data_IF_561082146085
#
_entry.id   IF_561082146085
#
_cell.length_a   1.000
_cell.length_b   1.000
_cell.length_c   1.000
_cell.angle_alpha   90.00
_cell.angle_beta   90.00
_cell.angle_gamma   90.00
#
_symmetry.space_group_name_H-M   'P 1'
#
loop_
_entity.id
_entity.type
_entity.pdbx_description
1 polymer ?
#
# COMPACT_ATOMS: atom_id res chain seq x y z
N UNK A 1 12.37 19.69 18.93
CA UNK A 1 13.11 18.20 18.40
C UNK A 1 11.64 17.15 18.22
N UNK A 2 12.36 16.29 17.44
CA UNK A 2 11.58 15.21 17.12
C UNK A 2 11.05 14.33 18.12
N UNK A 3 12.06 14.14 20.00
CA UNK A 3 12.00 13.64 20.75
C UNK A 3 10.51 14.57 22.03
N UNK A 4 10.82 16.09 21.24
CA UNK A 4 9.66 16.71 22.27
C UNK A 4 8.30 16.36 21.58
N UNK A 5 8.36 16.42 20.37
CA UNK A 5 7.13 16.06 19.54
C UNK A 5 6.43 14.54 20.17
N UNK A 6 7.27 13.60 20.03
CA UNK A 6 7.21 12.62 20.39
C UNK A 6 6.35 12.10 22.26
N UNK A 7 7.25 13.21 22.65
CA UNK A 7 7.02 12.98 24.19
C UNK A 7 5.27 13.19 24.37
N UNK A 8 4.80 14.90 23.55
CA UNK A 8 3.78 15.27 23.51
C UNK A 8 2.72 14.73 22.96
N UNK A 9 2.55 13.64 22.23
CA UNK A 9 2.17 13.04 21.12
C UNK A 9 2.07 11.54 22.00
N UNK A 10 2.75 11.36 22.90
CA UNK A 10 2.41 10.21 24.06
C UNK A 10 1.38 10.93 24.85
N UNK A 11 1.41 11.78 25.82
CA UNK A 11 0.95 12.84 26.29
C UNK A 11 -0.69 12.86 26.15
N UNK A 12 -0.78 13.48 25.14
CA UNK A 12 -1.90 13.75 24.25
C UNK A 12 -2.42 12.46 23.97
N UNK A 13 -2.54 11.06 23.69
CA UNK A 13 -2.66 10.00 23.50
C UNK A 13 -3.10 9.28 24.83
N UNK A 14 -2.58 9.37 25.86
CA UNK A 14 -2.90 9.34 27.17
C UNK A 14 -4.16 10.31 27.31
N UNK A 15 -4.39 11.28 27.87
CA UNK A 15 -5.00 12.15 27.58
C UNK A 15 -6.73 11.69 27.37
N UNK A 16 -6.32 11.52 25.63
CA UNK A 16 -7.40 11.21 25.05
C UNK A 16 -8.02 10.03 25.53
N UNK A 17 -7.54 9.07 25.97
CA UNK A 17 -8.54 7.71 26.61
C UNK A 17 -9.20 8.21 28.18
N UNK A 18 -8.71 9.37 28.44
CA UNK A 18 -9.76 9.94 29.69
C UNK A 18 -11.07 10.97 29.07
N UNK A 19 -10.22 11.65 28.19
CA UNK A 19 -11.41 12.92 27.89
C UNK A 19 -10.85 13.06 26.67
N UNK A 20 -11.55 12.91 25.54
CA UNK A 20 -11.75 13.34 23.97
C UNK A 20 -10.97 15.47 24.02
N UNK A 21 -12.15 15.71 24.75
CA UNK A 21 -12.15 17.24 24.52
C UNK A 21 -11.30 17.76 25.14
N UNK A 22 -10.45 17.43 26.47
CA UNK A 22 -9.37 17.96 27.06
C UNK A 22 -8.46 17.89 25.83
N UNK A 23 -8.00 16.49 25.63
CA UNK A 23 -7.05 16.41 24.27
C UNK A 23 -7.26 17.11 23.19
N UNK A 24 -8.33 17.53 22.55
CA UNK A 24 -8.04 18.14 21.90
C UNK A 24 -8.23 19.58 22.14
N UNK A 25 -8.52 20.06 23.18
CA UNK A 25 -8.02 21.77 23.46
C UNK A 25 -6.39 21.65 23.92
N UNK A 26 -6.18 20.60 24.84
CA UNK A 26 -4.75 20.62 24.17
C UNK A 26 -3.57 20.87 23.62
N UNK A 27 -4.55 19.56 22.47
CA UNK A 27 -3.83 19.86 20.52
C UNK A 27 -3.68 21.32 20.12
N UNK A 28 -5.24 22.15 20.33
CA UNK A 28 -4.68 23.09 19.83
C UNK A 28 -4.22 24.38 20.09
N UNK A 29 -4.07 24.15 21.52
CA UNK A 29 -3.24 25.33 22.19
C UNK A 29 -1.63 24.87 22.11
N UNK A 30 -1.46 23.58 21.94
CA UNK A 30 0.27 23.28 21.76
C UNK A 30 0.11 23.78 20.07
N UNK A 31 -0.51 24.13 18.84
CA UNK A 31 -0.50 24.06 17.39
C UNK A 31 -0.46 25.23 17.55
N UNK A 32 -1.41 26.19 18.32
CA UNK A 32 -0.30 27.89 18.51
C UNK A 32 0.08 28.06 19.18
N UNK A 33 1.33 27.41 20.02
CA UNK A 33 2.49 27.41 20.32
C UNK A 33 3.42 27.51 19.09
N UNK A 34 3.03 26.88 18.30
CA UNK A 34 4.18 26.14 17.21
C UNK A 34 3.43 26.45 16.15
N UNK A 35 3.25 27.21 15.42
CA UNK A 35 2.47 27.47 14.20
C UNK A 35 2.67 26.44 13.31
N UNK A 36 4.37 26.61 12.81
CA UNK A 36 5.37 27.00 12.09
C UNK A 36 5.91 25.00 11.90
N UNK A 37 5.37 24.58 13.06
CA UNK A 37 5.56 23.06 12.61
C UNK A 37 4.91 22.01 12.67
N UNK A 38 4.96 22.08 10.94
CA UNK A 38 4.17 21.04 10.51
C UNK A 38 4.51 19.01 10.68
N UNK A 39 5.58 18.64 11.13
CA UNK A 39 5.48 17.48 11.99
C UNK A 39 4.35 17.41 13.16
N UNK A 40 4.43 17.87 14.10
CA UNK A 40 3.60 18.75 15.44
C UNK A 40 2.30 18.38 14.79
N UNK A 41 1.87 19.49 13.85
CA UNK A 41 0.73 19.50 13.53
C UNK A 41 -0.05 18.41 13.13
N UNK A 42 0.98 17.47 12.09
CA UNK A 42 0.32 16.59 11.77
C UNK A 42 0.00 15.57 12.37
N UNK A 43 1.08 15.14 13.53
CA UNK A 43 1.71 14.32 14.47
C UNK A 43 0.01 14.37 15.47
N UNK A 44 -0.71 15.80 15.95
CA UNK A 44 -1.63 15.97 16.80
C UNK A 44 -3.19 15.70 15.82
N UNK A 45 -2.97 15.94 14.70
CA UNK A 45 -4.18 15.72 13.75
C UNK A 45 -4.72 14.08 13.45
N UNK A 46 -3.48 13.48 13.46
CA UNK A 46 -3.60 11.91 13.25
C UNK A 46 -3.93 10.97 14.84
N UNK A 47 -3.55 11.63 16.03
CA UNK A 47 -3.82 11.33 16.98
C UNK A 47 -5.34 11.36 17.55
N UNK A 48 -5.79 12.64 17.20
CA UNK A 48 -7.57 13.22 17.78
C UNK A 48 -7.98 12.48 16.84
N UNK A 49 -7.71 12.33 15.72
CA UNK A 49 -8.58 11.62 14.02
C UNK A 49 -8.88 9.94 14.71
N UNK A 50 -8.06 9.44 15.06
CA UNK A 50 -8.20 8.27 16.12
C UNK A 50 -8.85 7.83 17.41
N UNK A 51 -8.26 9.28 18.27
CA UNK A 51 -9.59 8.79 19.31
C UNK A 51 -10.63 9.94 18.82
N UNK A 52 -11.16 10.71 18.02
CA UNK A 52 -12.57 11.38 17.95
C UNK A 52 -13.56 10.11 17.33
N UNK A 53 -12.89 9.14 16.60
CA UNK A 53 -13.55 8.11 15.93
C UNK A 53 -13.69 6.31 17.15
N UNK A 54 -13.28 7.13 18.80
CA UNK A 54 -13.79 6.43 19.63
C UNK A 54 -14.17 7.00 20.73
N UNK A 55 -14.07 8.29 20.85
CA UNK A 55 -14.85 8.85 21.65
C UNK A 55 -16.45 9.05 21.19
N UNK A 56 -17.12 8.73 22.76
CA UNK A 56 -18.97 9.18 23.02
C UNK A 56 -19.23 10.86 22.65
N UNK A 57 -18.39 11.64 22.15
CA UNK A 57 -18.47 12.98 21.81
C UNK A 57 -19.76 13.11 21.23
N UNK A 58 -20.69 13.98 21.24
CA UNK A 58 -22.34 13.93 20.17
C UNK A 58 -21.63 14.62 18.69
N UNK A 59 -22.90 13.83 17.84
CA UNK A 59 -22.19 14.18 16.72
C UNK A 59 -22.32 15.72 15.79
N UNK A 60 -22.82 16.83 16.74
CA UNK A 60 -22.26 18.11 16.37
C UNK A 60 -21.03 18.77 16.61
N UNK A 61 -20.25 18.27 17.89
CA UNK A 61 -19.10 18.47 18.25
C UNK A 61 -18.30 17.35 17.57
N UNK A 62 -18.69 16.16 17.28
CA UNK A 62 -17.90 15.30 16.46
C UNK A 62 -17.19 16.15 15.23
N UNK A 63 -18.61 16.63 14.30
CA UNK A 63 -18.49 17.17 12.79
C UNK A 63 -17.28 18.59 13.08
N UNK A 64 -17.75 19.37 14.40
CA UNK A 64 -17.19 20.63 14.53
C UNK A 64 -15.62 20.42 14.80
N UNK A 65 -15.12 19.18 15.62
CA UNK A 65 -13.69 18.77 15.78
C UNK A 65 -13.10 18.21 14.46
N UNK A 66 -13.95 17.32 13.56
CA UNK A 66 -13.69 16.42 12.63
C UNK A 66 -13.11 17.73 11.34
N UNK A 67 -13.91 18.84 11.59
CA UNK A 67 -13.65 19.98 10.38
C UNK A 67 -12.07 20.54 10.85
N UNK A 68 -11.85 21.13 11.91
CA UNK A 68 -10.84 21.08 12.16
C UNK A 68 -9.55 20.51 12.38
N UNK A 69 -9.97 19.62 12.80
CA UNK A 69 -8.90 18.55 11.83
C UNK A 69 -8.31 18.27 10.54
N UNK A 70 -9.30 18.12 9.54
CA UNK A 70 -9.16 18.25 7.93
C UNK A 70 -8.47 19.49 8.08
N UNK A 71 -8.98 20.76 8.51
CA UNK A 71 -8.24 22.04 8.18
C UNK A 71 -6.26 21.92 8.65
N UNK A 72 -6.20 21.33 9.78
CA UNK A 72 -4.94 21.10 10.19
C UNK A 72 -4.19 19.99 9.08
N UNK A 73 -5.06 18.91 8.49
CA UNK A 73 -4.63 18.19 7.71
C UNK A 73 -3.78 18.73 6.41
N UNK A 74 -5.30 19.47 5.73
CA UNK A 74 -5.07 20.05 4.64
C UNK A 74 -3.50 20.85 4.68
N UNK A 75 -3.64 22.18 5.29
CA UNK A 75 -2.13 22.41 6.04
C UNK A 75 -1.11 21.80 5.67
N UNK A 76 -0.85 20.45 6.06
CA UNK A 76 -0.11 19.86 6.48
C UNK A 76 0.33 19.43 4.92
N UNK A 77 -0.25 19.52 4.16
CA UNK A 77 -0.60 18.28 3.30
C UNK A 77 -0.07 19.24 2.10
N UNK A 78 0.48 20.64 2.02
CA UNK A 78 1.39 21.75 1.53
C UNK A 78 2.32 21.83 2.27
N UNK A 79 3.03 21.26 3.19
CA UNK A 79 4.25 20.25 3.59
C UNK A 79 5.61 21.02 2.88
N UNK A 80 6.84 21.71 2.98
CA UNK A 80 8.08 21.06 2.43
C UNK A 80 8.72 20.04 2.51
N UNK A 81 8.32 19.33 3.96
CA UNK A 81 8.68 18.09 4.03
C UNK A 81 7.81 17.11 3.42
N UNK A 82 8.22 16.48 2.63
CA UNK A 82 7.86 15.25 1.69
C UNK A 82 6.95 14.26 2.55
N UNK A 83 7.71 13.55 3.72
CA UNK A 83 6.93 12.76 4.09
C UNK A 83 5.30 12.95 5.11
N UNK A 84 5.47 14.31 5.50
CA UNK A 84 4.59 15.16 6.07
C UNK A 84 3.37 15.21 5.24
N UNK A 85 3.83 15.50 4.05
CA UNK A 85 2.96 16.28 3.07
C UNK A 85 2.23 14.98 2.68
N UNK A 86 3.03 13.95 2.32
CA UNK A 86 2.35 12.84 1.61
C UNK A 86 1.36 11.76 2.46
N UNK A 87 1.98 11.94 3.79
CA UNK A 87 1.06 11.33 4.64
C UNK A 87 0.05 11.69 5.44
N UNK A 88 -0.35 13.53 5.12
CA UNK A 88 -1.22 14.19 5.19
C UNK A 88 -2.16 14.14 4.42
N UNK A 89 -1.60 13.93 2.61
CA UNK A 89 -2.55 13.94 1.82
C UNK A 89 -3.19 12.39 2.15
N UNK A 90 -2.42 10.94 2.42
CA UNK A 90 -3.54 9.96 2.70
C UNK A 90 -4.38 10.14 3.65
N UNK A 91 -4.33 10.87 4.97
CA UNK A 91 -4.89 11.07 6.12
C UNK A 91 -6.30 11.80 5.10
N UNK A 92 -5.84 12.95 4.47
CA UNK A 92 -7.01 13.81 3.96
C UNK A 92 -8.29 12.61 2.92
N UNK A 93 -7.36 11.95 2.03
CA UNK A 93 -7.71 11.44 0.92
C UNK A 93 -9.06 9.89 2.17
N UNK A 94 -8.55 9.48 3.62
CA UNK A 94 -9.30 8.73 4.26
C UNK A 94 -10.70 9.22 4.54
N UNK A 95 -10.20 10.67 5.52
CA UNK A 95 -11.05 11.64 5.47
C UNK A 95 -12.38 11.65 4.84
N UNK A 96 -12.27 12.13 3.63
CA UNK A 96 -13.10 11.97 2.96
C UNK A 96 -13.70 11.33 2.44
N UNK A 97 -13.06 10.21 2.33
CA UNK A 97 -13.99 8.53 2.01
C UNK A 97 -15.36 8.66 3.46
N UNK A 98 -14.14 8.65 4.64
CA UNK A 98 -15.77 8.94 5.73
C UNK A 98 -16.67 9.91 5.81
N UNK A 99 -16.20 10.72 5.14
CA UNK A 99 -17.32 11.63 5.10
C UNK A 99 -18.36 11.43 3.31
N UNK A 100 -18.18 10.21 2.88
CA UNK A 100 -18.85 10.00 1.58
C UNK A 100 -18.43 10.98 0.57
N UNK A 101 -17.40 12.16 0.49
CA UNK A 101 -16.80 12.99 -0.25
C UNK A 101 -15.93 12.26 -1.66
N UNK A 102 -16.22 11.19 -2.46
CA UNK A 102 -15.50 10.79 -3.22
C UNK A 102 -14.99 11.23 -3.87
N UNK A 103 -15.25 12.32 -4.73
CA UNK A 103 -14.86 13.01 -5.76
C UNK A 103 -13.54 14.07 -4.77
N UNK A 104 -14.02 14.71 -3.69
CA UNK A 104 -12.69 15.30 -3.08
C UNK A 104 -11.61 13.86 -2.48
N UNK A 105 -11.92 12.68 -2.10
CA UNK A 105 -11.09 11.84 -1.60
C UNK A 105 -9.91 11.39 -3.13
N UNK A 106 -10.91 11.25 -4.12
CA UNK A 106 -9.88 10.90 -5.46
C UNK A 106 -9.09 12.61 -6.17
N UNK A 107 -9.12 13.54 -5.79
CA UNK A 107 -8.31 14.38 -5.92
C UNK A 107 -6.97 13.94 -4.91
N UNK A 108 -7.04 13.76 -3.70
CA UNK A 108 -6.36 13.69 -2.94
C UNK A 108 -5.21 12.24 -3.08
N UNK A 109 -6.17 10.88 -3.58
CA UNK A 109 -5.41 9.72 -4.00
C UNK A 109 -4.85 10.12 -5.57
N UNK A 110 -4.63 11.23 -6.42
CA UNK A 110 -4.26 11.00 -6.97
C UNK A 110 -2.74 11.80 -6.95
N UNK A 111 -2.87 12.30 -5.72
CA UNK A 111 -1.47 12.92 -5.29
C UNK A 111 -0.68 12.18 -4.62
N UNK A 112 -1.15 10.51 -4.63
CA UNK A 112 -0.56 9.81 -3.63
C UNK A 112 0.86 9.15 -5.13
N UNK A 113 2.30 8.97 -4.74
CA UNK A 113 2.87 8.62 -5.46
C UNK A 113 2.82 7.29 -5.14
N UNK A 114 1.88 6.33 -6.16
CA UNK A 114 2.09 4.15 -6.19
C UNK A 114 3.84 3.80 -5.72
N UNK A 115 5.08 4.30 -5.24
CA UNK A 115 5.91 4.27 -4.94
C UNK A 115 5.70 4.36 -3.55
N UNK A 116 5.21 4.90 -2.87
CA UNK A 116 5.34 5.45 -1.35
C UNK A 116 4.38 5.00 -0.35
N UNK A 117 3.31 5.22 -1.41
CA UNK A 117 2.01 4.38 0.12
C UNK A 117 0.85 3.96 -1.24
N UNK A 118 0.87 2.61 -0.89
CA UNK A 118 -0.14 1.81 -1.40
C UNK A 118 -1.49 2.73 -0.87
N UNK A 119 -1.96 3.24 -2.10
CA UNK A 119 -3.44 3.69 -2.14
C UNK A 119 -4.53 2.59 -2.79
N UNK A 120 -4.27 1.34 -3.06
CA UNK A 120 -4.95 0.49 -4.41
C UNK A 120 -6.45 0.20 -3.26
N UNK A 121 -6.26 -0.06 -2.45
CA UNK A 121 -7.72 -0.08 -2.04
C UNK A 121 -8.58 0.91 -1.54
N UNK A 122 -7.54 2.19 -1.14
CA UNK A 122 -8.69 3.41 -1.06
C UNK A 122 -9.77 4.09 -2.46
N UNK A 123 -8.30 3.38 -3.44
CA UNK A 123 -8.88 4.77 -5.03
C UNK A 123 -9.98 3.25 -5.37
N UNK A 124 -9.73 1.77 -5.23
CA UNK A 124 -10.86 0.87 -5.39
C UNK A 124 -12.15 1.08 -4.73
N UNK A 125 -12.37 1.41 -3.74
CA UNK A 125 -13.54 2.23 -2.74
C UNK A 125 -14.34 3.39 -3.37
N UNK A 126 -13.41 4.26 -3.68
CA UNK A 126 -13.63 5.75 -4.17
C UNK A 126 -14.77 5.31 -6.01
N UNK A 127 -13.67 4.46 -6.39
CA UNK A 127 -14.20 3.75 -7.96
C UNK A 127 -15.69 3.38 -7.75
N UNK A 128 -15.60 2.05 -6.63
CA UNK A 128 -16.59 1.37 -6.39
C UNK A 128 -17.86 2.37 -6.48
N UNK A 129 -18.14 3.05 -5.41
CA UNK A 129 -19.29 4.39 -5.58
C UNK A 129 -19.37 5.20 -6.32
N UNK A 130 -18.52 5.89 -7.30
CA UNK A 130 -17.96 6.78 -8.43
C UNK A 130 -18.63 6.04 -9.71
N UNK A 131 -18.16 4.70 -9.89
CA UNK A 131 -18.90 4.07 -11.54
C UNK A 131 -19.41 2.97 -11.27
N UNK A 132 -19.21 2.34 -10.32
CA UNK A 132 -20.11 1.08 -10.12
C UNK A 132 -18.46 0.05 -9.46
N UNK A 133 -19.67 -1.37 -9.06
CA UNK A 133 -19.14 -2.44 -8.00
C UNK A 133 -17.85 -3.15 -9.11
N UNK A 134 -18.36 -3.08 -10.41
CA UNK A 134 -17.85 -4.14 -11.58
C UNK A 134 -16.65 -3.57 -12.39
N UNK A 135 -16.87 -2.43 -12.13
CA UNK A 135 -15.55 -1.72 -12.64
C UNK A 135 -14.44 -1.04 -11.41
N UNK A 136 -14.65 -1.23 -10.51
CA UNK A 136 -13.79 -1.20 -9.18
C UNK A 136 -13.24 -2.82 -8.97
N UNK A 137 -14.01 -3.80 -9.14
CA UNK A 137 -13.09 -4.97 -9.35
C UNK A 137 -12.58 -5.65 -10.47
N UNK A 138 -12.87 -4.55 -11.38
CA UNK A 138 -12.01 -5.24 -12.79
C UNK A 138 -10.47 -4.13 -12.63
N UNK A 139 -10.54 -3.03 -12.00
CA UNK A 139 -9.47 -2.25 -11.83
C UNK A 139 -8.70 -2.77 -10.26
N UNK A 140 -9.14 -3.79 -9.30
CA UNK A 140 -8.41 -4.55 -8.65
C UNK A 140 -7.80 -5.65 -9.01
N UNK A 141 -8.81 -6.38 -9.87
CA UNK A 141 -7.92 -7.66 -10.75
C UNK A 141 -6.93 -7.48 -11.34
N UNK A 142 -6.77 -6.25 -12.11
CA UNK A 142 -5.69 -5.65 -12.38
C UNK A 142 -4.29 -5.72 -12.19
N UNK A 143 -4.67 -4.75 -10.50
CA UNK A 143 -3.94 -4.38 -9.76
C UNK A 143 -3.22 -5.73 -9.14
N UNK A 144 -4.15 -6.66 -8.96
CA UNK A 144 -3.90 -8.19 -8.31
C UNK A 144 -2.38 -8.82 -9.12
N UNK A 145 -2.50 -8.95 -10.39
CA UNK A 145 -2.43 -9.56 -11.61
C UNK A 145 -1.16 -9.06 -11.80
N UNK A 146 -0.78 -7.36 -11.69
CA UNK A 146 0.42 -6.33 -11.55
C UNK A 146 1.42 -7.21 -10.24
N UNK A 147 0.68 -7.38 -9.18
CA UNK A 147 1.42 -7.53 -8.10
C UNK A 147 2.49 -9.03 -8.27
N UNK A 148 1.27 -9.75 -8.40
CA UNK A 148 2.20 -10.93 -8.54
C UNK A 148 2.77 -11.54 -9.73
N UNK A 149 2.74 -10.80 -11.02
CA UNK A 149 4.21 -10.39 -11.74
C UNK A 149 4.87 -9.86 -11.18
N UNK A 150 5.18 -9.23 -10.54
CA UNK A 150 6.50 -8.36 -9.86
C UNK A 150 6.88 -9.66 -8.61
N UNK A 151 6.27 -9.90 -7.96
CA UNK A 151 6.27 -11.36 -7.15
C UNK A 151 6.99 -12.26 -7.82
N UNK A 152 6.50 -12.90 -9.05
CA UNK A 152 7.30 -13.80 -9.72
C UNK A 152 8.69 -13.03 -10.17
N UNK A 153 9.24 -11.98 -10.97
CA UNK A 153 10.44 -11.18 -11.38
C UNK A 153 11.44 -11.77 -9.71
N UNK A 154 10.74 -10.94 -8.64
CA UNK A 154 11.62 -11.19 -7.38
C UNK A 154 12.17 -12.88 -6.89
N UNK A 155 11.42 -13.78 -7.34
CA UNK A 155 11.19 -15.43 -7.37
C UNK A 155 12.56 -15.51 -8.13
N UNK A 156 12.40 -15.47 -9.60
CA UNK A 156 13.32 -15.65 -10.66
C UNK A 156 14.64 -14.80 -9.79
N UNK A 157 14.48 -13.67 -9.85
CA UNK A 157 16.21 -13.13 -8.81
C UNK A 157 16.48 -13.75 -7.85
N UNK A 158 15.43 -14.52 -7.23
CA UNK A 158 16.02 -15.42 -5.80
C UNK A 158 16.28 -16.81 -6.23
N UNK A 159 16.15 -17.11 -6.99
CA UNK A 159 16.37 -18.50 -8.15
C UNK A 159 18.06 -18.31 -8.47
N UNK A 160 18.72 -17.27 -9.03
CA UNK A 160 18.93 -16.71 -9.82
C UNK A 160 20.97 -16.58 -8.70
N UNK A 161 20.21 -15.79 -7.68
CA UNK A 161 21.36 -15.23 -6.76
C UNK A 161 21.17 -16.72 -5.59
N UNK A 162 20.49 -17.98 -5.44
CA UNK A 162 20.57 -18.85 -4.88
C UNK A 162 21.82 -19.84 -5.27
N UNK A 163 21.50 -19.75 -7.01
CA UNK A 163 22.13 -20.43 -7.51
C UNK A 163 23.31 -19.98 -7.29
N UNK A 164 24.01 -18.91 -7.86
CA UNK A 164 25.46 -18.01 -7.47
C UNK A 164 26.19 -17.87 -6.71
N UNK A 165 25.07 -18.54 -5.26
CA UNK A 165 26.40 -18.47 -4.17
C UNK A 165 26.12 -20.54 -3.28
N UNK A 166 25.48 -20.91 -4.46
CA UNK A 166 25.58 -22.48 -4.19
C UNK A 166 24.50 -22.84 -3.48
N UNK A 167 23.71 -22.40 -3.19
CA UNK A 167 22.56 -22.98 -2.34
C UNK A 167 21.19 -23.76 -3.09
N UNK A 168 21.94 -24.68 -3.81
CA UNK A 168 20.91 -25.19 -4.99
C UNK A 168 19.68 -25.67 -4.46
N UNK A 169 19.29 -26.59 -3.19
CA UNK A 169 18.81 -26.95 -2.51
C UNK A 169 17.23 -25.95 -2.52
N UNK A 170 17.60 -24.46 -2.30
CA UNK A 170 16.58 -23.35 -1.87
C UNK A 170 16.64 -22.96 -3.12
N UNK A 171 17.10 -23.00 -4.12
CA UNK A 171 17.04 -22.67 -5.36
C UNK A 171 15.68 -23.45 -6.10
N UNK A 172 15.76 -24.71 -5.92
CA UNK A 172 14.97 -25.71 -6.32
C UNK A 172 13.56 -25.53 -5.45
N UNK A 173 13.74 -25.37 -3.82
CA UNK A 173 12.26 -25.04 -3.46
C UNK A 173 11.30 -24.03 -3.98
N UNK A 174 12.05 -22.60 -4.40
CA UNK A 174 12.14 -21.34 -4.64
C UNK A 174 11.14 -21.68 -6.68
N UNK A 175 11.94 -22.45 -6.91
CA UNK A 175 11.48 -22.94 -8.06
C UNK A 175 9.83 -23.54 -8.30
N UNK A 176 9.88 -24.37 -7.29
CA UNK A 176 8.40 -25.25 -7.31
C UNK A 176 7.76 -24.09 -6.69
N UNK A 177 7.70 -22.84 -5.93
CA UNK A 177 7.15 -22.24 -5.43
C UNK A 177 6.40 -21.22 -6.50
N UNK A 178 7.38 -20.72 -7.55
CA UNK A 178 6.97 -20.78 -8.21
C UNK A 178 6.39 -20.28 -9.40
N UNK A 179 5.98 -22.16 -9.58
CA UNK A 179 5.42 -22.43 -10.76
C UNK A 179 3.97 -23.05 -9.98
N UNK A 180 3.81 -23.15 -8.68
CA UNK A 180 2.67 -23.62 -7.68
C UNK A 180 2.03 -22.04 -7.99
N UNK A 181 2.48 -20.74 -7.71
CA UNK A 181 1.95 -19.60 -7.75
C UNK A 181 1.38 -18.85 -8.96
N UNK A 182 2.23 -19.28 -10.36
CA UNK A 182 2.10 -19.68 -11.89
C UNK A 182 0.58 -20.20 -12.06
N UNK A 183 0.75 -21.52 -11.49
CA UNK A 183 -1.02 -22.20 -11.84
C UNK A 183 -1.78 -21.82 -10.86
N UNK A 184 -1.49 -21.56 -9.59
CA UNK A 184 -2.79 -20.90 -8.91
C UNK A 184 -3.18 -19.88 -9.67
N UNK A 185 -2.77 -18.50 -10.02
CA UNK A 185 -3.60 -17.20 -10.84
C UNK A 185 -3.81 -17.70 -12.29
N UNK A 186 -3.33 -19.26 -12.69
CA UNK A 186 -3.74 -19.05 -14.09
C UNK A 186 -2.78 -18.00 -14.92
N UNK A 187 -1.39 -18.07 -14.69
CA UNK A 187 -0.58 -17.24 -15.40
C UNK A 187 -0.10 -18.05 -16.85
N UNK A 188 0.44 -17.79 -17.76
CA UNK A 188 0.67 -18.06 -18.91
C UNK A 188 1.92 -19.25 -18.32
N UNK A 189 1.28 -20.71 -19.12
CA UNK A 189 1.81 -22.16 -18.46
C UNK A 189 3.10 -22.14 -18.90
N UNK A 190 4.29 -21.22 -19.88
CA UNK A 190 5.25 -21.20 -20.43
C UNK A 190 6.05 -20.52 -18.75
N UNK A 191 5.23 -19.75 -18.33
CA UNK A 191 5.84 -19.21 -17.18
C UNK A 191 6.84 -20.34 -16.06
N UNK A 192 5.89 -21.11 -15.84
CA UNK A 192 6.04 -22.65 -15.04
C UNK A 192 7.27 -23.33 -15.55
N UNK A 193 7.89 -23.15 -16.67
CA UNK A 193 9.22 -23.81 -17.26
C UNK A 193 10.20 -22.97 -17.01
N UNK A 194 10.14 -21.57 -16.72
CA UNK A 194 11.38 -20.71 -16.49
C UNK A 194 12.15 -20.56 -15.40
N UNK A 195 11.57 -21.24 -14.39
CA UNK A 195 12.27 -21.04 -13.12
C UNK A 195 13.14 -22.21 -13.29
N UNK A 196 12.67 -23.33 -13.80
CA UNK A 196 14.05 -24.64 -14.10
C UNK A 196 14.81 -24.33 -15.44
N UNK A 197 14.45 -23.64 -16.08
CA UNK A 197 15.71 -22.86 -17.08
C UNK A 197 16.56 -22.37 -16.76
N UNK A 198 16.21 -21.56 -15.31
CA UNK A 198 17.09 -20.66 -14.68
C UNK A 198 17.83 -21.65 -14.37
N UNK A 199 17.88 -22.09 -13.48
CA UNK A 199 18.49 -22.80 -12.57
C UNK A 199 19.28 -23.72 -13.42
N UNK A 200 18.71 -25.06 -14.92
CA UNK A 200 19.31 -25.23 -15.66
C UNK A 200 20.71 -24.53 -16.55
N UNK A 201 20.23 -22.95 -16.63
CA UNK A 201 21.14 -22.29 -17.19
C UNK A 201 22.35 -21.70 -16.36
N UNK A 202 22.22 -21.37 -14.91
CA UNK A 202 23.42 -21.59 -13.99
C UNK A 202 24.05 -22.81 -13.69
N UNK A 203 23.96 -23.82 -13.90
CA UNK A 203 24.28 -25.09 -13.45
C UNK A 203 25.03 -25.59 -15.16
N UNK A 204 25.08 -24.63 -15.83
CA UNK A 204 25.06 -25.03 -17.69
C UNK A 204 24.93 -26.21 -17.96
N UNK A 205 23.98 -26.42 -17.27
CA UNK A 205 23.03 -28.56 -17.90
C UNK A 205 22.66 -28.05 -19.04
N UNK A 206 23.30 -28.20 -20.78
CA UNK A 206 22.69 -28.05 -21.85
C UNK A 206 21.87 -28.99 -22.22
N UNK A 207 21.67 -30.08 -21.96
CA UNK A 207 20.54 -31.42 -22.08
C UNK A 207 19.23 -30.67 -21.47
N UNK A 208 19.39 -30.77 -20.53
CA UNK A 208 18.17 -29.49 -19.63
C UNK A 208 17.81 -28.79 -20.34
N UNK A 209 18.41 -27.54 -20.39
CA UNK A 209 18.11 -26.50 -20.94
C UNK A 209 17.41 -26.57 -22.48
N UNK A 210 17.45 -27.21 -23.33
CA UNK A 210 17.53 -27.86 -24.22
C UNK A 210 15.97 -28.72 -24.73
N UNK A 211 16.01 -29.88 -23.50
CA UNK A 211 14.49 -30.72 -23.14
C UNK A 211 13.30 -29.42 -22.71
N UNK A 212 13.91 -28.29 -21.49
CA UNK A 212 12.73 -27.57 -20.75
C UNK A 212 12.39 -26.24 -22.42
N UNK A 213 13.25 -25.93 -23.00
CA UNK A 213 12.41 -25.32 -24.24
C UNK A 213 11.87 -25.90 -25.00
N UNK A 214 11.79 -27.43 -25.67
CA UNK A 214 11.02 -27.80 -26.57
C UNK A 214 10.02 -28.48 -25.79
N UNK A 215 9.99 -28.89 -24.77
CA UNK A 215 8.49 -28.33 -23.60
C UNK A 215 7.98 -27.30 -23.47
N UNK A 216 8.26 -25.93 -23.36
CA UNK A 216 7.92 -25.13 -23.21
C UNK A 216 7.37 -24.41 -24.71
N UNK A 217 7.83 -24.92 -26.17
CA UNK A 217 7.70 -24.45 -27.29
C UNK A 217 6.11 -25.74 -27.46
N UNK A 218 5.81 -26.47 -26.62
CA UNK A 218 4.95 -27.74 -27.06
C UNK A 218 3.92 -27.09 -26.58
N UNK A 219 3.26 -26.11 -25.57
CA UNK A 219 3.03 -25.14 -24.91
C UNK A 219 2.66 -24.22 -25.40
N UNK A 220 2.90 -23.79 -26.31
CA UNK A 220 2.26 -22.59 -27.39
C UNK A 220 2.29 -22.73 -28.66
N UNK A 221 2.88 -24.02 -29.21
CA UNK A 221 1.54 -24.48 -30.57
C UNK A 221 0.37 -24.30 -30.67
N UNK A 222 -0.11 -23.63 -31.72
CA UNK A 222 -1.67 -23.74 -31.19
C UNK A 222 -2.00 -25.15 -31.79
N UNK A 223 -2.73 -25.96 -31.51
CA UNK A 223 -3.86 -27.06 -31.27
C UNK A 223 -3.96 -27.02 -32.63
N UNK A 224 -3.35 -28.14 -33.40
CA UNK A 224 -4.01 -28.52 -34.95
C UNK A 224 -5.41 -28.33 -34.92
N UNK A 225 -6.21 -27.20 -35.70
CA UNK A 225 -7.73 -27.32 -35.47
C UNK A 225 -7.86 -28.61 -36.32
N UNK A 226 -8.78 -29.47 -35.28
CA UNK A 226 -9.69 -30.07 -36.32
C UNK A 226 -10.77 -29.62 -36.75
#
# INVERSE_FOLDING_TARGET
>A
TEKEIGQFVNELSEVSLDSFIKAFEMGKNKIKEYPHCDSLIYSIATVLNAALTLSDVDDEKKLECNNVIVEWLERTAESPNEKVRISSIFMLAAKYIQMEKYKEANIFLDKIPDTVIDATIMKTNVLAHQEGTDIAAFFLEGKLMQTVTNIQNYLYKLIEMEEETGNHCKAEEIAEITEHMISLFGLWDYGKVVPYLLIAVYRKDVEKCIQLIKDCLLYTSPSPRD
#
